data_IF_990933815929
#
_entry.id   IF_990933815929
#
_cell.length_a   1.000
_cell.length_b   1.000
_cell.length_c   1.000
_cell.angle_alpha   90.00
_cell.angle_beta   90.00
_cell.angle_gamma   90.00
#
_symmetry.space_group_name_H-M   'P 1'
#
loop_
_entity.id
_entity.type
_entity.pdbx_description
1 polymer ?
#
# COMPACT_ATOMS: atom_id res chain seq x y z
N UNK A 1 30.67 30.65 -6.61
CA UNK A 1 29.21 30.30 -7.55
C UNK A 1 29.06 28.92 -8.13
N UNK A 2 28.47 28.07 -7.80
CA UNK A 2 26.84 28.06 -7.62
C UNK A 2 26.38 26.80 -6.83
N UNK A 3 25.10 26.71 -5.93
CA UNK A 3 24.48 25.47 -5.82
C UNK A 3 24.46 24.54 -6.23
N UNK A 4 24.64 22.95 -5.94
CA UNK A 4 24.32 22.06 -6.70
C UNK A 4 22.90 21.90 -6.85
N UNK A 5 22.48 21.93 -8.22
CA UNK A 5 21.03 21.70 -8.29
C UNK A 5 20.57 20.50 -8.42
N UNK A 6 19.57 19.63 -7.59
CA UNK A 6 19.40 18.66 -8.14
C UNK A 6 19.03 18.40 -9.35
N UNK A 7 20.02 17.37 -9.79
CA UNK A 7 19.71 16.98 -11.35
C UNK A 7 18.04 16.35 -11.50
N UNK A 8 17.44 16.84 -12.37
CA UNK A 8 16.49 16.54 -12.57
C UNK A 8 16.30 14.84 -12.96
N UNK A 9 15.98 14.07 -12.43
CA UNK A 9 16.01 12.36 -12.49
C UNK A 9 15.49 12.01 -13.63
N UNK A 10 16.56 12.01 -14.86
CA UNK A 10 16.20 11.29 -16.24
C UNK A 10 15.52 9.98 -16.07
N UNK A 11 14.44 9.55 -15.09
CA UNK A 11 13.58 8.65 -15.45
C UNK A 11 12.59 8.01 -16.40
N UNK A 12 13.33 7.38 -17.39
CA UNK A 12 12.58 6.80 -18.52
C UNK A 12 11.79 6.75 -18.10
N UNK A 13 10.09 6.79 -18.55
CA UNK A 13 9.12 6.45 -18.33
C UNK A 13 8.29 5.06 -18.49
N UNK A 14 9.26 4.59 -19.58
CA UNK A 14 9.12 3.01 -20.17
C UNK A 14 10.25 2.42 -19.96
N UNK A 15 11.10 2.26 -18.85
CA UNK A 15 11.74 1.48 -18.10
C UNK A 15 10.82 0.34 -17.17
N UNK A 16 10.92 -0.94 -17.37
CA UNK A 16 9.98 -2.12 -16.75
C UNK A 16 10.41 -2.26 -15.53
N UNK A 17 11.87 -2.16 -15.54
CA UNK A 17 12.32 -2.28 -13.95
C UNK A 17 12.06 -1.01 -12.80
N UNK A 18 11.64 0.29 -13.04
CA UNK A 18 10.93 1.39 -12.52
C UNK A 18 9.58 1.79 -12.68
N UNK A 19 8.90 1.00 -13.68
CA UNK A 19 7.17 0.28 -13.30
C UNK A 19 6.74 -0.11 -12.23
N UNK A 20 7.66 -1.24 -11.67
CA UNK A 20 7.27 -2.41 -10.84
C UNK A 20 7.52 -1.67 -9.30
N UNK A 21 7.78 -0.62 -9.19
CA UNK A 21 8.83 -0.41 -7.73
C UNK A 21 7.66 -0.24 -7.01
N UNK A 22 6.34 0.10 -7.11
CA UNK A 22 5.04 0.56 -6.56
C UNK A 22 4.74 -0.87 -6.18
N UNK A 23 4.64 -1.83 -7.05
CA UNK A 23 3.96 -3.10 -6.54
C UNK A 23 4.65 -3.98 -5.27
N UNK A 24 5.80 -2.93 -4.41
CA UNK A 24 6.16 -3.52 -3.30
C UNK A 24 5.18 -4.39 -2.45
N UNK A 25 5.17 -5.60 -2.14
CA UNK A 25 4.24 -6.59 -1.13
C UNK A 25 4.25 -5.67 0.06
N UNK A 26 3.30 -5.13 0.54
CA UNK A 26 3.20 -4.64 2.06
C UNK A 26 3.02 -5.81 2.69
N UNK A 27 3.95 -5.60 4.08
CA UNK A 27 3.96 -6.54 5.31
C UNK A 27 3.47 -5.48 6.43
N UNK A 28 2.39 -6.42 6.87
CA UNK A 28 2.11 -6.28 8.38
C UNK A 28 2.18 -7.01 9.20
N UNK A 29 2.83 -6.36 10.50
CA UNK A 29 2.97 -7.20 11.75
C UNK A 29 4.18 -8.59 10.83
N UNK A 30 4.97 -8.38 10.24
CA UNK A 30 6.27 -8.87 9.42
C UNK A 30 5.32 -10.10 8.68
N UNK A 31 4.02 -10.18 7.78
CA UNK A 31 2.68 -10.83 7.21
C UNK A 31 3.25 -10.11 5.82
N UNK A 32 3.04 -11.13 4.91
CA UNK A 32 2.83 -10.08 3.37
C UNK A 32 1.32 -10.05 3.80
N UNK A 33 0.83 -9.12 3.17
CA UNK A 33 -0.58 -8.84 2.98
C UNK A 33 -0.79 -8.34 1.88
N UNK A 34 -2.27 -8.74 0.92
CA UNK A 34 -2.77 -8.47 0.08
C UNK A 34 -4.06 -7.24 0.16
N UNK A 35 -4.05 -6.27 -1.29
CA UNK A 35 -4.93 -5.49 -0.90
C UNK A 35 -6.49 -6.03 -1.48
N UNK A 36 -7.47 -6.02 -0.09
CA UNK A 36 -8.77 -6.09 -0.68
C UNK A 36 -9.91 -5.02 -0.79
N UNK A 37 -11.13 -5.23 -1.33
CA UNK A 37 -12.00 -4.04 -0.95
C UNK A 37 -12.86 -4.41 0.68
N UNK A 38 -12.89 -3.69 1.44
CA UNK A 38 -13.86 -4.03 2.06
C UNK A 38 -14.94 -2.77 2.09
N UNK A 39 -16.50 -3.53 2.71
CA UNK A 39 -17.22 -2.74 2.15
C UNK A 39 -18.16 -3.11 3.97
N UNK A 40 -18.22 -2.14 4.73
CA UNK A 40 -19.20 -1.99 5.97
C UNK A 40 -20.35 -1.82 5.18
N UNK A 41 -21.27 -2.45 5.10
CA UNK A 41 -23.00 -2.15 5.34
C UNK A 41 -23.53 -1.04 5.89
N UNK A 42 -23.27 -1.45 7.28
CA UNK A 42 -23.91 -0.90 8.13
C UNK A 42 -23.06 0.49 9.04
N UNK A 43 -22.18 1.01 8.72
CA UNK A 43 -21.31 2.49 8.15
C UNK A 43 -21.44 3.17 7.26
N UNK A 44 -21.92 2.32 5.97
CA UNK A 44 -22.05 2.91 4.96
C UNK A 44 -20.29 2.75 4.13
N UNK A 45 -19.34 2.22 4.89
CA UNK A 45 -18.46 2.56 4.85
C UNK A 45 -17.50 1.80 3.36
N UNK A 46 -16.82 2.26 2.42
CA UNK A 46 -16.31 1.31 1.36
C UNK A 46 -14.82 1.89 1.72
N UNK A 47 -13.73 0.96 1.95
CA UNK A 47 -12.30 1.27 1.11
C UNK A 47 -11.92 0.18 0.93
N UNK A 48 -10.00 0.36 0.82
CA UNK A 48 -9.13 -0.77 0.41
C UNK A 48 -8.78 -1.11 2.19
N UNK A 49 -9.02 -2.36 2.27
CA UNK A 49 -8.43 -3.07 3.64
C UNK A 49 -6.89 -4.20 2.92
N UNK A 50 -6.27 -4.27 4.03
CA UNK A 50 -5.25 -5.34 3.82
C UNK A 50 -5.91 -6.57 4.57
N UNK A 51 -5.74 -7.82 3.93
CA UNK A 51 -5.75 -8.86 3.91
C UNK A 51 -4.58 -10.44 3.96
N UNK A 52 -4.70 -10.85 5.28
CA UNK A 52 -3.24 -11.78 5.32
C UNK A 52 -3.60 -12.82 4.16
N UNK A 53 -2.81 -13.84 4.11
CA UNK A 53 -2.84 -14.74 3.02
C UNK A 53 -3.46 -15.89 4.04
N UNK A 54 -3.97 -16.35 4.67
CA UNK A 54 -5.19 -16.61 5.23
C UNK A 54 -6.58 -16.60 5.33
N UNK A 55 -6.46 -15.18 4.53
CA UNK A 55 -7.57 -15.06 4.59
C UNK A 55 -8.02 -13.90 5.16
N UNK A 56 -7.91 -13.68 6.88
CA UNK A 56 -8.30 -12.89 7.85
C UNK A 56 -7.80 -11.49 7.66
N UNK A 57 -8.52 -10.28 7.86
CA UNK A 57 -8.35 -9.33 7.36
C UNK A 57 -7.28 -8.34 8.21
N UNK A 58 -6.60 -7.64 7.61
CA UNK A 58 -5.75 -6.45 8.82
C UNK A 58 -5.85 -5.69 9.76
N UNK A 59 -6.50 -6.20 10.88
CA UNK A 59 -6.88 -5.45 12.06
C UNK A 59 -6.17 -4.63 12.81
N UNK A 60 -6.73 -3.27 13.46
CA UNK A 60 -5.84 -2.91 14.35
C UNK A 60 -6.44 -3.24 15.79
N UNK A 61 -5.62 -2.68 16.68
CA UNK A 61 -5.66 -3.28 18.34
C UNK A 61 -7.71 -3.21 18.78
N UNK A 62 -8.30 -2.41 18.39
CA UNK A 62 -9.42 -2.46 18.55
C UNK A 62 -9.98 -3.44 17.54
N UNK A 63 -9.94 -4.16 16.80
CA UNK A 63 -10.52 -5.19 15.76
C UNK A 63 -11.16 -4.37 14.34
N UNK A 64 -10.89 -3.16 14.62
CA UNK A 64 -11.21 -2.12 13.18
C UNK A 64 -10.16 -2.93 11.55
N UNK A 65 -10.72 -3.12 10.79
CA UNK A 65 -10.19 -3.60 9.63
C UNK A 65 -9.51 -2.18 9.33
N UNK A 66 -7.81 -1.99 9.10
CA UNK A 66 -6.90 -1.12 8.76
C UNK A 66 -6.96 -0.37 7.49
N UNK A 67 -6.98 0.86 6.94
CA UNK A 67 -7.07 1.36 5.19
C UNK A 67 -5.87 0.58 4.81
N UNK A 68 -5.87 0.39 3.46
CA UNK A 68 -4.38 0.15 2.80
C UNK A 68 -3.71 0.94 2.75
N UNK A 69 -3.56 2.57 2.44
CA UNK A 69 -2.79 3.45 2.55
C UNK A 69 -2.30 3.28 4.51
N UNK A 70 -2.97 2.88 5.67
CA UNK A 70 -2.07 3.48 6.85
C UNK A 70 -1.73 1.89 6.97
N UNK A 71 -1.31 0.85 5.79
CA UNK A 71 -0.38 -0.50 6.33
C UNK A 71 0.96 -0.32 6.14
#
# INVERSE_FOLDING_TARGET
MAKGGKVAKTASKNNPMQRNKNAVQKTYNGKPVKPIKYINRELGQVFMAGQFENGTLVEDNNKYPIKWSNI
#
